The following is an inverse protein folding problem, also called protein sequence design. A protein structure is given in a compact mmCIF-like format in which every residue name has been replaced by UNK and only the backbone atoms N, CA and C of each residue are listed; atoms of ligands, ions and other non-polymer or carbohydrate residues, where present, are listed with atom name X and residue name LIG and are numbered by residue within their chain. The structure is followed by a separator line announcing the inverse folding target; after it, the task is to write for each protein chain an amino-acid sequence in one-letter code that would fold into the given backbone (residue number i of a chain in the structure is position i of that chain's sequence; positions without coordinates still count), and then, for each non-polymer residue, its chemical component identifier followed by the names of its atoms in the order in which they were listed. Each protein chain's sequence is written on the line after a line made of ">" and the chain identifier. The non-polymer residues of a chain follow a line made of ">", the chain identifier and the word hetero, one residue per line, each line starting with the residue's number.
data_IF_212579375354
#
_entry.id   IF_212579375354
#
_cell.length_a   1.000
_cell.length_b   1.000
_cell.length_c   1.000
_cell.angle_alpha   90.00
_cell.angle_beta   90.00
_cell.angle_gamma   90.00
#
_symmetry.space_group_name_H-M   'P 1'
#
loop_
_entity.id
_entity.type
_entity.pdbx_description
1 polymer ?
#
# COMPACT_ATOMS: atom_id res chain seq x y z
N UNK A 1 12.99 58.74 -1.87
CA UNK A 1 11.92 59.50 -2.98
C UNK A 1 11.37 59.21 -3.61
N UNK A 2 9.94 59.59 -3.97
CA UNK A 2 9.04 58.84 -5.31
C UNK A 2 8.86 57.67 -6.10
N UNK A 3 7.63 57.24 -4.89
CA UNK A 3 6.68 56.28 -6.00
C UNK A 3 5.88 56.93 -6.90
N UNK A 4 5.37 56.28 -7.66
CA UNK A 4 4.70 56.06 -8.64
C UNK A 4 3.83 54.62 -9.15
N UNK A 5 2.72 54.72 -8.47
CA UNK A 5 1.61 53.94 -8.69
C UNK A 5 1.47 53.99 -10.42
N UNK A 6 0.51 52.87 -10.76
CA UNK A 6 -0.40 52.74 -12.41
C UNK A 6 -1.11 51.70 -11.70
N UNK A 7 -2.42 51.85 -11.68
CA UNK A 7 -3.68 51.66 -12.06
C UNK A 7 -4.05 50.69 -13.26
N UNK A 8 -4.34 49.21 -13.31
CA UNK A 8 -5.30 49.13 -14.66
C UNK A 8 -6.23 48.01 -13.89
N UNK A 9 -7.82 49.04 -14.41
CA UNK A 9 -9.17 48.62 -13.83
C UNK A 9 -9.00 47.30 -15.41
N UNK A 10 -9.59 45.85 -14.73
CA UNK A 10 -10.33 45.50 -15.90
C UNK A 10 -11.58 44.48 -15.21
N UNK A 11 -12.42 44.83 -15.35
CA UNK A 11 -13.56 43.69 -15.73
C UNK A 11 -14.39 42.77 -14.42
N UNK A 12 -15.15 43.38 -13.64
CA UNK A 12 -16.36 42.46 -13.04
C UNK A 12 -16.87 41.75 -14.24
N UNK A 13 -17.21 40.18 -14.03
CA UNK A 13 -18.10 39.30 -14.90
C UNK A 13 -18.57 38.21 -13.70
N UNK A 14 -19.89 39.22 -13.07
CA UNK A 14 -20.92 38.17 -12.42
C UNK A 14 -21.41 36.89 -13.39
N UNK A 15 -20.52 35.98 -12.89
CA UNK A 15 -21.65 34.80 -13.58
C UNK A 15 -22.72 34.24 -12.47
N UNK A 16 -24.10 34.16 -12.83
CA UNK A 16 -24.89 33.77 -11.95
C UNK A 16 -24.70 32.25 -11.33
N UNK A 17 -24.66 32.06 -9.88
CA UNK A 17 -24.88 30.72 -9.11
C UNK A 17 -25.86 30.00 -9.67
N UNK A 18 -26.05 29.73 -10.45
CA UNK A 18 -26.98 28.28 -10.68
C UNK A 18 -26.65 27.32 -9.69
N UNK A 19 -27.10 27.25 -8.20
CA UNK A 19 -27.12 26.15 -7.03
C UNK A 19 -28.07 25.44 -7.58
N UNK A 20 -27.98 24.46 -8.88
CA UNK A 20 -28.66 23.45 -9.90
C UNK A 20 -28.13 22.18 -8.08
N UNK A 21 -28.83 22.23 -7.58
CA UNK A 21 -28.76 20.59 -6.60
C UNK A 21 -29.54 19.69 -7.30
N UNK A 22 -28.78 19.17 -8.35
CA UNK A 22 -29.05 18.03 -8.89
C UNK A 22 -28.78 16.73 -7.95
N UNK A 23 -30.09 16.41 -7.16
CA UNK A 23 -30.72 15.50 -6.82
C UNK A 23 -30.25 14.32 -7.85
N UNK A 24 -28.86 13.76 -8.00
CA UNK A 24 -28.58 12.31 -8.31
C UNK A 24 -29.54 11.35 -7.32
N UNK A 25 -30.75 10.99 -8.01
CA UNK A 25 -31.11 9.68 -7.67
C UNK A 25 -29.97 8.49 -7.74
N UNK A 26 -29.88 8.44 -6.96
CA UNK A 26 -28.50 7.24 -6.36
C UNK A 26 -29.37 5.92 -6.99
N UNK A 27 -29.32 5.65 -8.20
CA UNK A 27 -29.59 4.42 -8.99
C UNK A 27 -28.99 3.26 -8.19
N UNK A 28 -29.23 2.18 -7.16
CA UNK A 28 -28.79 1.26 -6.87
C UNK A 28 -28.03 0.69 -8.08
N UNK A 29 -26.85 0.38 -8.04
CA UNK A 29 -26.08 0.30 -8.99
C UNK A 29 -26.67 -1.56 -8.48
N UNK A 30 -27.16 -1.74 -9.81
CA UNK A 30 -27.57 -3.60 -9.45
C UNK A 30 -25.59 -4.23 -9.01
N UNK A 31 -26.35 -5.05 -7.83
CA UNK A 31 -25.27 -5.20 -7.08
C UNK A 31 -24.11 -6.18 -7.87
N UNK A 32 -22.46 -5.70 -8.24
CA UNK A 32 -21.40 -6.74 -8.98
C UNK A 32 -21.34 -7.94 -7.85
N UNK A 33 -21.59 -8.87 -8.76
CA UNK A 33 -21.00 -10.11 -7.72
C UNK A 33 -19.54 -10.05 -6.95
N UNK A 34 -19.67 -10.98 -6.17
CA UNK A 34 -17.75 -10.92 -5.46
C UNK A 34 -16.89 -10.95 -5.83
N UNK A 35 -17.11 -11.59 -7.06
CA UNK A 35 -16.08 -12.63 -7.93
C UNK A 35 -15.62 -11.57 -9.30
N UNK A 36 -16.31 -11.07 -9.60
CA UNK A 36 -16.61 -10.04 -10.31
C UNK A 36 -15.90 -8.95 -9.77
N UNK A 37 -15.91 -8.12 -8.49
CA UNK A 37 -15.33 -7.10 -7.76
C UNK A 37 -13.54 -7.65 -7.51
N UNK A 38 -14.06 -8.66 -7.73
CA UNK A 38 -12.32 -9.36 -6.91
C UNK A 38 -11.26 -9.93 -8.41
N UNK A 39 -12.02 -10.13 -9.67
CA UNK A 39 -11.95 -9.96 -10.70
C UNK A 39 -11.01 -8.56 -11.06
N UNK A 40 -11.75 -7.55 -11.23
CA UNK A 40 -11.38 -5.68 -11.18
C UNK A 40 -10.42 -5.60 -10.18
N UNK A 41 -10.39 -5.96 -9.22
CA UNK A 41 -9.27 -5.94 -8.30
C UNK A 41 -7.88 -6.63 -8.60
N UNK A 42 -7.79 -7.57 -9.00
CA UNK A 42 -6.90 -8.61 -9.53
C UNK A 42 -6.19 -7.39 -10.37
N UNK A 43 -7.26 -7.38 -11.88
CA UNK A 43 -6.60 -6.64 -12.67
C UNK A 43 -6.22 -5.02 -12.33
N UNK A 44 -6.42 -4.50 -11.52
CA UNK A 44 -5.72 -3.29 -10.78
C UNK A 44 -4.20 -3.62 -10.44
N UNK A 45 -4.19 -4.70 -9.70
CA UNK A 45 -2.79 -4.76 -9.00
C UNK A 45 -1.60 -5.50 -10.02
N UNK A 46 -2.25 -5.99 -11.10
CA UNK A 46 -1.66 -6.63 -12.84
C UNK A 46 -1.37 -5.31 -13.26
N UNK A 47 -2.13 -4.05 -13.95
CA UNK A 47 -1.61 -3.26 -14.24
C UNK A 47 -0.56 -2.72 -13.66
N UNK A 48 -0.88 -1.83 -12.21
CA UNK A 48 0.27 -1.32 -11.42
C UNK A 48 1.63 -2.32 -11.44
N UNK A 49 1.58 -3.47 -11.60
CA UNK A 49 2.58 -4.43 -11.37
C UNK A 49 3.68 -4.50 -12.69
N UNK A 50 2.60 -3.56 -13.85
CA UNK A 50 3.03 -3.71 -15.32
C UNK A 50 3.92 -2.06 -15.44
N UNK A 51 3.41 -1.50 -14.35
CA UNK A 51 3.99 0.03 -14.95
C UNK A 51 5.06 0.57 -13.56
N UNK A 52 5.25 -0.40 -13.06
CA UNK A 52 6.04 -0.44 -12.24
C UNK A 52 7.84 -0.82 -12.96
N UNK A 53 8.35 -0.16 -12.94
CA UNK A 53 10.16 -0.76 -13.06
C UNK A 53 10.99 -0.03 -12.34
N UNK A 54 11.65 -0.81 -12.02
CA UNK A 54 13.09 -0.69 -10.63
C UNK A 54 14.09 -1.63 -10.76
N UNK A 55 15.01 -0.54 -10.97
CA UNK A 55 16.67 -1.16 -10.73
C UNK A 55 17.05 -1.31 -9.74
N UNK A 56 16.12 -2.28 -8.85
CA UNK A 56 16.78 -2.44 -7.77
C UNK A 56 16.87 -3.96 -7.63
N UNK A 57 17.74 -4.48 -6.69
CA UNK A 57 17.31 -5.94 -6.22
C UNK A 57 16.50 -6.03 -5.62
N UNK A 58 16.33 -5.68 -4.61
CA UNK A 58 14.81 -5.61 -3.60
C UNK A 58 13.99 -5.72 -3.94
N UNK A 59 13.45 -4.52 -4.44
CA UNK A 59 12.34 -4.03 -4.99
C UNK A 59 11.98 -5.28 -6.21
N UNK A 60 12.64 -5.59 -7.15
CA UNK A 60 12.61 -6.73 -8.04
C UNK A 60 11.93 -8.03 -7.66
N UNK A 61 12.80 -8.83 -6.20
CA UNK A 61 12.02 -9.73 -5.15
C UNK A 61 11.07 -9.89 -5.19
N UNK A 62 10.55 -8.11 -4.48
CA UNK A 62 9.09 -8.04 -3.81
C UNK A 62 8.49 -8.09 -4.74
N UNK A 63 8.44 -7.39 -6.18
CA UNK A 63 7.66 -7.44 -7.15
C UNK A 63 7.66 -8.95 -8.21
N UNK A 64 8.69 -9.89 -8.05
CA UNK A 64 8.90 -11.59 -8.38
C UNK A 64 7.48 -12.06 -7.46
N UNK A 65 7.32 -11.41 -6.02
CA UNK A 65 7.04 -12.26 -5.11
C UNK A 65 5.34 -11.66 -5.01
N UNK A 66 5.28 -10.42 -5.58
CA UNK A 66 4.03 -10.36 -5.46
C UNK A 66 2.96 -10.74 -7.15
N UNK A 67 4.02 -10.64 -8.16
CA UNK A 67 3.09 -11.67 -9.00
C UNK A 67 2.98 -12.80 -8.47
N UNK A 68 3.82 -13.78 -7.85
CA UNK A 68 3.35 -14.88 -7.40
C UNK A 68 2.26 -15.25 -6.51
N UNK A 69 2.16 -13.95 -5.94
CA UNK A 69 0.66 -13.69 -5.05
C UNK A 69 -0.22 -13.67 -5.62
N UNK A 70 -0.48 -12.72 -6.95
CA UNK A 70 -1.24 -12.11 -8.04
C UNK A 70 -1.89 -13.86 -8.58
N UNK A 71 -0.82 -14.43 -8.90
CA UNK A 71 -1.29 -15.67 -10.04
C UNK A 71 -1.90 -16.56 -8.98
N UNK A 72 -1.27 -16.70 -7.70
CA UNK A 72 -2.24 -17.77 -6.44
C UNK A 72 -3.75 -17.18 -6.49
N UNK A 73 -3.80 -15.51 -6.27
CA UNK A 73 -5.39 -15.45 -6.03
C UNK A 73 -6.20 -15.68 -7.55
N UNK A 74 -6.03 -15.51 -8.58
CA UNK A 74 -5.91 -16.06 -10.11
C UNK A 74 -6.87 -17.71 -9.97
N UNK A 75 -5.61 -18.44 -9.63
CA UNK A 75 -5.74 -19.70 -9.41
C UNK A 75 -7.15 -20.27 -8.41
N UNK A 76 -7.20 -19.47 -7.26
CA UNK A 76 -8.22 -19.61 -5.76
C UNK A 76 -9.55 -19.18 -6.64
N UNK A 77 -9.48 -17.72 -7.09
CA UNK A 77 -10.85 -17.19 -7.76
C UNK A 77 -10.71 -18.00 -8.75
N UNK A 78 -10.63 -18.50 -9.62
CA UNK A 78 -11.41 -19.69 -10.61
C UNK A 78 -11.97 -20.91 -10.15
N UNK A 79 -11.38 -21.21 -8.87
CA UNK A 79 -11.52 -22.44 -8.21
C UNK A 79 -13.17 -22.02 -7.25
N UNK A 80 -13.28 -20.61 -7.15
CA UNK A 80 -14.61 -20.17 -6.65
C UNK A 80 -14.17 -19.94 -4.97
N UNK A 81 -13.21 -20.04 -4.87
CA UNK A 81 -12.33 -19.69 -3.61
C UNK A 81 -12.16 -17.99 -2.99
N UNK A 82 -13.23 -17.27 -3.45
CA UNK A 82 -13.17 -15.88 -3.10
C UNK A 82 -12.46 -15.27 -1.58
N UNK A 83 -12.81 -15.79 -0.63
CA UNK A 83 -11.86 -15.41 0.28
C UNK A 83 -10.35 -15.53 0.36
N UNK A 84 -9.65 -16.52 -0.21
CA UNK A 84 -8.56 -17.05 -0.66
C UNK A 84 -7.87 -16.30 -1.40
N UNK A 85 -8.74 -15.91 -2.39
CA UNK A 85 -8.40 -15.27 -3.37
C UNK A 85 -7.94 -13.54 -3.05
N UNK A 86 -8.88 -13.19 -2.39
CA UNK A 86 -8.96 -11.76 -1.47
C UNK A 86 -7.42 -11.49 -1.12
N UNK A 87 -7.37 -12.52 0.09
CA UNK A 87 -6.04 -12.57 1.09
C UNK A 87 -4.90 -12.39 -0.10
N UNK A 88 -4.88 -13.36 -1.03
CA UNK A 88 -3.39 -13.42 -1.94
C UNK A 88 -3.37 -12.14 -2.89
N UNK A 89 -4.66 -11.94 -3.23
CA UNK A 89 -4.86 -9.86 -3.98
C UNK A 89 -3.84 -8.92 -2.65
N UNK A 90 -4.48 -8.87 -1.51
CA UNK A 90 -4.40 -8.22 -0.50
C UNK A 90 -3.20 -8.22 -0.27
N UNK A 91 -2.37 -9.43 0.16
CA UNK A 91 -0.45 -9.51 -0.11
C UNK A 91 0.18 -9.04 -1.77
N UNK A 92 0.09 -9.15 -2.45
CA UNK A 92 0.57 -8.93 -3.94
C UNK A 92 0.73 -7.69 -3.55
N UNK A 93 -0.76 -6.77 -3.66
CA UNK A 93 -1.12 -4.78 -3.53
C UNK A 93 -0.03 -4.76 -2.59
N UNK A 94 0.22 -4.81 -1.00
CA UNK A 94 0.43 -4.60 0.09
C UNK A 94 2.14 -4.30 -0.69
N UNK A 95 2.64 -5.77 -0.84
CA UNK A 95 4.02 -5.52 -1.64
C UNK A 95 4.50 -4.85 -3.01
N UNK A 96 2.95 -4.53 -3.92
CA UNK A 96 3.18 -3.43 -4.86
C UNK A 96 3.30 -2.06 -4.08
N UNK A 97 2.59 -1.97 -3.03
CA UNK A 97 2.67 -0.90 -2.69
C UNK A 97 4.44 -0.47 -2.03
N UNK A 98 5.02 -1.30 -1.02
CA UNK A 98 6.39 -1.51 -0.89
C UNK A 98 7.25 -1.02 -1.90
N UNK A 99 6.62 -2.03 -3.15
CA UNK A 99 7.36 -1.65 -4.17
C UNK A 99 7.67 -0.14 -4.76
N UNK A 100 6.71 0.51 -4.62
CA UNK A 100 6.39 2.25 -4.74
C UNK A 100 7.09 3.06 -3.84
N UNK A 101 7.16 2.47 -2.74
CA UNK A 101 7.84 3.11 -1.74
C UNK A 101 9.39 3.32 -2.12
N UNK A 102 9.85 2.15 -2.32
CA UNK A 102 11.43 2.08 -2.45
C UNK A 102 11.63 2.93 -3.93
N UNK A 103 10.51 3.14 -4.91
CA UNK A 103 11.09 4.15 -6.13
C UNK A 103 10.78 5.47 -5.32
N UNK A 104 9.96 5.55 -4.65
CA UNK A 104 10.02 6.76 -4.35
C UNK A 104 11.20 7.74 -3.14
N UNK A 105 11.73 7.02 -2.63
CA UNK A 105 12.96 7.32 -2.17
C UNK A 105 13.61 7.59 -2.84
N UNK A 106 14.03 7.54 -4.18
CA UNK A 106 14.99 7.75 -4.94
C UNK A 106 14.83 8.85 -5.98
N UNK A 107 13.32 9.31 -5.53
CA UNK A 107 12.76 10.35 -6.58
C UNK A 107 13.62 11.63 -6.09
N UNK A 108 13.48 12.42 -6.40
CA UNK A 108 14.25 14.24 -6.17
C UNK A 108 13.41 14.66 -5.76
N UNK A 109 11.61 14.68 -5.82
CA UNK A 109 11.07 16.01 -5.05
C UNK A 109 11.22 16.59 -4.31
N UNK A 110 11.26 18.10 -4.08
CA UNK A 110 11.13 18.56 -3.13
C UNK A 110 9.88 18.47 -1.97
N UNK A 111 8.76 17.64 -2.27
CA UNK A 111 7.92 17.64 -1.16
C UNK A 111 8.20 17.71 0.23
N UNK A 112 7.56 18.29 1.02
CA UNK A 112 7.78 18.54 2.53
C UNK A 112 7.73 17.40 2.96
N UNK A 113 9.09 16.92 3.79
CA UNK A 113 9.10 15.38 4.38
C UNK A 113 8.49 15.65 6.10
N UNK A 114 7.74 14.62 6.41
CA UNK A 114 7.36 14.65 8.06
C UNK A 114 8.55 15.30 8.79
N UNK A 115 8.05 15.93 9.93
CA UNK A 115 8.98 16.20 10.89
C UNK A 115 9.79 15.20 11.61
N UNK A 116 10.89 15.45 12.15
CA UNK A 116 12.10 14.83 12.93
C UNK A 116 10.86 13.52 14.02
N UNK A 117 10.19 14.30 14.34
CA UNK A 117 9.40 13.50 15.74
C UNK A 117 8.33 12.79 14.60
N UNK A 118 7.89 13.03 13.77
CA UNK A 118 6.68 11.86 12.94
C UNK A 118 7.71 11.12 12.77
N UNK A 119 8.95 11.39 11.80
CA UNK A 119 9.75 9.92 11.47
C UNK A 119 9.94 9.30 12.75
N UNK A 120 10.21 9.61 13.86
CA UNK A 120 10.64 9.06 14.82
C UNK A 120 9.36 8.08 15.84
N UNK A 121 8.13 8.69 15.23
CA UNK A 121 6.73 7.62 15.57
C UNK A 121 6.66 6.72 14.43
N UNK A 122 6.79 7.30 13.32
CA UNK A 122 6.79 5.78 12.06
C UNK A 122 7.79 5.11 12.41
N UNK A 123 8.85 5.04 12.73
CA UNK A 123 9.65 4.01 13.24
C UNK A 123 9.78 2.90 14.04
N UNK A 124 8.87 3.81 15.52
CA UNK A 124 8.14 2.75 16.21
C UNK A 124 7.23 2.02 16.05
N UNK A 125 6.51 2.81 15.57
CA UNK A 125 5.41 2.09 15.01
C UNK A 125 6.11 0.68 14.00
N UNK A 126 7.08 1.02 13.10
CA UNK A 126 7.29 -0.25 11.77
C UNK A 126 8.20 -1.31 12.80
N UNK A 127 8.89 -0.93 14.31
CA UNK A 127 9.74 -1.76 14.87
C UNK A 127 8.53 -2.79 15.46
N UNK A 128 7.48 -1.81 16.27
CA UNK A 128 6.37 -3.15 16.46
C UNK A 128 5.56 -3.53 16.06
N UNK A 129 5.20 -3.35 14.23
CA UNK A 129 4.79 -4.01 13.36
C UNK A 129 5.84 -5.15 12.97
N UNK A 130 7.09 -5.43 12.46
CA UNK A 130 8.18 -5.78 12.23
C UNK A 130 8.07 -7.05 13.85
N UNK A 131 7.84 -6.59 15.05
CA UNK A 131 8.06 -7.71 16.17
C UNK A 131 6.91 -8.94 15.66
N UNK A 132 5.93 -8.82 15.41
CA UNK A 132 4.50 -9.23 14.38
C UNK A 132 4.99 -10.41 12.94
N UNK A 133 5.76 -10.13 12.54
CA UNK A 133 6.44 -10.38 11.31
C UNK A 133 6.80 -12.20 11.65
N UNK A 134 7.27 -12.04 12.65
CA UNK A 134 7.81 -13.71 12.74
C UNK A 134 6.27 -14.64 13.18
N UNK A 135 5.66 -13.94 13.77
CA UNK A 135 4.47 -14.89 14.00
C UNK A 135 3.44 -14.59 12.77
N UNK A 136 3.47 -13.82 12.36
CA UNK A 136 2.56 -14.15 10.85
C UNK A 136 3.24 -15.07 9.57
N UNK A 137 4.63 -15.22 9.84
CA UNK A 137 5.34 -16.01 9.01
C UNK A 137 5.20 -17.45 9.16
N UNK A 138 5.21 -17.52 10.56
CA UNK A 138 4.67 -18.91 11.45
C UNK A 138 3.56 -19.52 10.78
N UNK A 139 2.20 -18.34 10.81
CA UNK A 139 0.77 -18.78 10.88
C UNK A 139 0.57 -19.02 9.54
N UNK A 140 1.17 -18.25 8.26
CA UNK A 140 0.77 -18.29 7.15
C UNK A 140 1.28 -19.67 6.74
N UNK A 141 1.91 -20.41 7.18
CA UNK A 141 2.62 -22.18 6.31
C UNK A 141 3.14 -21.31 4.89
N UNK A 142 2.87 -20.29 4.29
CA UNK A 142 3.69 -19.77 3.05
C UNK A 142 5.62 -20.08 2.82
N UNK A 143 5.82 -20.83 2.28
CA UNK A 143 7.48 -20.86 2.38
C UNK A 143 8.13 -19.41 1.83
N UNK A 144 7.29 -18.46 0.78
CA UNK A 144 7.96 -17.39 1.20
C UNK A 144 7.61 -16.32 1.53
N UNK A 145 6.94 -16.53 2.99
CA UNK A 145 6.97 -15.52 4.23
C UNK A 145 8.35 -15.64 4.99
N UNK A 146 9.16 -16.38 5.49
CA UNK A 146 10.34 -16.30 5.30
C UNK A 146 11.12 -14.98 4.88
N UNK A 147 11.52 -15.38 3.74
CA UNK A 147 12.18 -13.79 3.01
C UNK A 147 11.29 -12.68 2.98
N UNK A 148 10.04 -12.85 3.00
CA UNK A 148 9.60 -11.40 3.16
C UNK A 148 9.85 -10.88 4.87
N UNK A 149 10.03 -11.59 5.80
CA UNK A 149 10.08 -11.17 7.05
C UNK A 149 11.68 -10.33 7.32
N UNK A 150 12.39 -11.13 6.58
CA UNK A 150 13.92 -11.23 6.30
C UNK A 150 13.39 -9.66 5.85
N UNK A 151 13.40 -9.42 4.48
CA UNK A 151 13.41 -8.48 3.98
C UNK A 151 12.67 -6.97 4.92
N UNK A 152 11.40 -7.26 5.67
CA UNK A 152 11.65 -6.18 6.34
C UNK A 152 12.32 -5.98 7.40
N UNK A 153 12.88 -6.98 8.27
CA UNK A 153 13.95 -6.30 8.71
C UNK A 153 15.35 -5.28 8.14
N UNK A 154 15.64 -6.18 6.86
CA UNK A 154 16.85 -4.96 6.18
C UNK A 154 16.12 -3.98 6.21
N UNK A 155 14.67 -3.47 5.87
CA UNK A 155 14.48 -1.93 5.17
C UNK A 155 13.79 -1.34 6.84
N UNK A 156 13.42 -2.08 7.31
CA UNK A 156 13.96 -1.31 9.06
C UNK A 156 15.02 -1.24 9.00
N UNK A 157 16.11 -1.22 9.04
CA UNK A 157 17.48 -1.14 9.52
C UNK A 157 17.89 -0.41 9.14
N UNK A 158 17.80 -0.24 7.23
CA UNK A 158 17.78 1.21 6.36
C UNK A 158 16.89 2.43 6.49
N UNK A 159 15.83 2.64 6.98
CA UNK A 159 14.97 2.99 7.59
C UNK A 159 16.00 3.77 9.35
N UNK A 160 15.97 2.80 10.35
CA UNK A 160 16.66 3.65 11.07
C UNK A 160 18.00 4.65 10.45
N UNK A 161 19.26 3.47 9.87
CA UNK A 161 19.92 4.31 9.59
C UNK A 161 20.24 5.75 8.58
N UNK A 162 18.91 5.81 8.04
CA UNK A 162 18.49 7.05 7.07
C UNK A 162 17.98 8.15 8.55
N UNK A 163 17.32 7.79 9.13
CA UNK A 163 17.19 8.45 10.20
C UNK A 163 18.14 9.07 11.19
N UNK A 164 19.07 7.96 11.29
CA UNK A 164 20.09 8.74 12.55
C UNK A 164 21.01 9.61 11.33
N UNK A 165 20.76 9.73 9.98
CA UNK A 165 21.82 9.91 9.03
C UNK A 165 21.18 11.66 8.41
N UNK A 166 19.59 11.99 8.87
CA UNK A 166 18.79 13.07 8.46
C UNK A 166 18.34 13.06 7.28
N UNK A 167 18.25 11.86 7.13
CA UNK A 167 18.02 11.47 5.57
C UNK A 167 16.77 11.38 5.42
N UNK A 168 15.38 12.34 5.89
CA UNK A 168 14.16 12.04 5.90
C UNK A 168 13.13 11.22 5.21
N UNK A 169 13.59 11.64 3.92
CA UNK A 169 13.03 10.95 3.17
C UNK A 169 13.09 9.01 3.16
N UNK A 170 14.23 8.96 3.20
CA UNK A 170 14.86 7.21 3.30
C UNK A 170 14.62 6.66 4.61
N UNK A 171 14.55 7.71 5.45
CA UNK A 171 13.73 6.89 6.48
C UNK A 171 12.12 7.01 6.30
N UNK A 172 11.37 8.03 6.08
CA UNK A 172 9.97 7.11 5.95
C UNK A 172 9.30 6.63 5.21
N UNK A 173 10.00 6.45 4.02
CA UNK A 173 10.04 5.50 2.56
C UNK A 173 10.00 4.01 2.85
N UNK A 174 11.25 3.80 3.79
CA UNK A 174 12.01 3.00 4.19
C UNK A 174 11.08 2.08 5.54
N UNK A 175 10.51 2.58 6.15
CA UNK A 175 9.59 1.87 6.96
C UNK A 175 8.18 2.12 6.79
N UNK A 176 8.13 2.49 5.61
CA UNK A 176 6.37 2.65 5.05
C UNK A 176 6.84 1.06 4.19
N UNK A 177 7.66 0.87 3.62
CA UNK A 177 8.58 -0.48 2.86
C UNK A 177 8.25 -1.56 4.02
N UNK A 178 8.98 -1.71 5.04
CA UNK A 178 8.81 -2.50 6.38
C UNK A 178 7.04 -2.80 6.76
N UNK A 179 6.54 -1.73 7.18
CA UNK A 179 5.03 -1.75 7.48
C UNK A 179 4.43 -2.69 6.27
N UNK A 180 4.06 -2.28 5.18
CA UNK A 180 3.83 -3.01 3.60
C UNK A 180 4.18 -4.19 3.66
N UNK A 181 5.35 -4.77 4.06
CA UNK A 181 6.07 -6.50 3.89
C UNK A 181 5.46 -6.93 5.37
N UNK A 182 5.28 -6.18 6.51
CA UNK A 182 4.38 -6.84 7.72
C UNK A 182 2.81 -7.09 7.35
N UNK A 183 2.23 -6.43 6.67
CA UNK A 183 0.84 -6.29 6.04
C UNK A 183 0.93 -6.88 5.07
N UNK A 184 2.04 -7.40 3.84
CA UNK A 184 1.24 -8.96 3.56
C UNK A 184 1.57 -9.71 3.93
N UNK A 185 2.40 -9.92 5.11
CA UNK A 185 2.70 -11.40 6.09
C UNK A 185 1.47 -11.76 6.75
N UNK A 186 0.15 -10.57 7.32
CA UNK A 186 -0.69 -10.59 8.05
C UNK A 186 -1.75 -10.99 7.18
N UNK A 187 -1.93 -10.49 5.59
CA UNK A 187 -2.61 -11.29 4.56
C UNK A 187 -2.29 -12.63 4.48
N UNK A 188 -1.45 -13.19 4.53
CA UNK A 188 -1.04 -14.09 3.97
C UNK A 188 -1.39 -15.47 5.18
N UNK A 189 -0.83 -14.82 6.94
CA UNK A 189 -1.52 -15.73 7.90
C UNK A 189 -3.14 -15.56 7.40
N UNK A 190 -4.11 -14.23 7.59
CA UNK A 190 -5.44 -14.94 7.22
C UNK A 190 -5.60 -15.45 6.60
N UNK A 191 -5.44 -15.92 5.41
CA UNK A 191 -5.77 -16.48 4.43
C UNK A 191 -5.46 -17.70 4.95
N UNK A 192 -4.62 -18.32 5.62
CA UNK A 192 -4.21 -19.62 6.07
C UNK A 192 -5.06 -20.08 7.35
N UNK A 193 -5.38 -19.03 7.94
CA UNK A 193 -6.40 -19.49 9.28
C UNK A 193 -7.35 -20.41 8.70
N UNK A 194 -8.04 -20.97 9.65
CA UNK A 194 -9.36 -22.04 9.42
C UNK A 194 -10.39 -21.17 9.74
N UNK A 195 -11.18 -21.01 8.33
CA UNK A 195 -12.44 -20.56 8.42
C UNK A 195 -13.07 -20.62 10.12
N UNK A 196 -13.42 -19.13 10.82
CA UNK A 196 -13.51 -19.43 12.14
C UNK A 196 -14.90 -19.52 11.91
N UNK A 197 -15.35 -20.80 12.91
CA UNK A 197 -16.61 -21.05 13.60
C UNK A 197 -17.22 -20.94 14.48
N UNK A 198 -18.39 -19.80 13.99
CA UNK A 198 -18.71 -19.18 15.77
C UNK A 198 -18.58 -19.72 16.64
N UNK A 199 -18.13 -19.03 17.96
CA UNK A 199 -18.01 -19.86 19.08
C UNK A 199 -19.41 -20.49 19.59
N UNK A 200 -19.80 -21.77 19.79
CA UNK A 200 -20.94 -22.40 19.95
C UNK A 200 -21.31 -22.11 21.72
N UNK A 201 -22.26 -21.40 21.72
CA UNK A 201 -22.70 -21.18 23.28
C UNK A 201 -23.40 -22.31 24.02
N UNK A 202 -22.76 -22.86 25.02
CA UNK A 202 -23.42 -24.04 25.72
C UNK A 202 -24.39 -23.32 26.20
#
# INVERSE_FOLDING_TARGET
>A
MKRVLACALALMWLTPAVCGAEKKKGGKKKGESPEAAMAQRIERVRQRLTEVSVNDAAARNLESTARQFLADAERELAAGRVSSAQGFSQAAEALTRAVDHIRHSRETSPKGYPSREAQAERLERAYFRLQQAEYFQTQSKDPRAKGLAQAGRQFYQKARRAYDRKEARDADEFAKVCEEIVRALEYLARTAAPAREPPRLK
#
